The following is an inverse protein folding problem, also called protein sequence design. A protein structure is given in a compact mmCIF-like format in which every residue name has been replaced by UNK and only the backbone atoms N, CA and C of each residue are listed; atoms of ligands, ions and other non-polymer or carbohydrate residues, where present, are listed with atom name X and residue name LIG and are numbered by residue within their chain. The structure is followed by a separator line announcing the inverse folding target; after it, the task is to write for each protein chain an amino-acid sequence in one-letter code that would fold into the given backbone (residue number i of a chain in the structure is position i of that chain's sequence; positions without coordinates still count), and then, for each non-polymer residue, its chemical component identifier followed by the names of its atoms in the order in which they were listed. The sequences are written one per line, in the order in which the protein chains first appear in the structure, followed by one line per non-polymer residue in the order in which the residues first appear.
data_IF_688607809354
#
_entry.id   IF_688607809354
#
_cell.length_a   1.000
_cell.length_b   1.000
_cell.length_c   1.000
_cell.angle_alpha   90.00
_cell.angle_beta   90.00
_cell.angle_gamma   90.00
#
_symmetry.space_group_name_H-M   'P 1'
#
loop_
_entity.id
_entity.type
_entity.pdbx_description
1 polymer ?
#
# COMPACT_ATOMS: atom_id res chain seq x y z
N UNK A 1 -25.86 3.12 14.67
CA UNK A 1 -24.99 4.47 15.00
C UNK A 1 -23.28 4.42 16.25
N UNK A 2 -24.21 3.51 17.69
CA UNK A 2 -23.28 3.15 18.13
C UNK A 2 -21.99 2.38 17.97
N UNK A 3 -22.04 1.63 17.11
CA UNK A 3 -21.16 0.65 16.90
C UNK A 3 -20.29 0.85 15.78
N UNK A 4 -20.69 1.84 15.00
CA UNK A 4 -19.79 2.70 14.40
C UNK A 4 -19.01 3.84 14.99
N UNK A 5 -19.56 4.72 15.81
CA UNK A 5 -18.49 5.04 16.74
C UNK A 5 -17.89 4.58 17.61
N UNK A 6 -18.37 3.46 17.93
CA UNK A 6 -17.06 2.56 18.81
C UNK A 6 -16.01 2.36 17.59
N UNK A 7 -15.90 1.87 16.35
CA UNK A 7 -14.99 1.12 15.77
C UNK A 7 -14.17 2.45 14.74
N UNK A 8 -14.61 3.52 14.69
CA UNK A 8 -13.84 5.11 14.41
C UNK A 8 -13.26 5.20 15.43
N UNK A 9 -13.83 5.35 16.79
CA UNK A 9 -12.94 5.57 17.61
C UNK A 9 -11.75 4.88 18.46
N UNK A 10 -11.57 3.39 17.89
CA UNK A 10 -10.91 2.64 18.22
C UNK A 10 -9.87 2.74 16.89
N UNK A 11 -9.96 2.80 16.03
CA UNK A 11 -9.38 3.09 15.20
C UNK A 11 -8.78 4.69 14.77
N UNK A 12 -9.19 5.97 15.45
CA UNK A 12 -8.51 6.45 15.95
C UNK A 12 -7.59 6.67 17.08
N UNK A 13 -8.51 6.17 18.04
CA UNK A 13 -7.64 5.58 19.22
C UNK A 13 -6.29 5.02 19.09
N UNK A 14 -6.11 3.94 17.72
CA UNK A 14 -4.89 2.90 17.60
C UNK A 14 -3.87 3.81 16.65
N UNK A 15 -4.34 4.81 16.18
CA UNK A 15 -3.33 6.08 15.27
C UNK A 15 -2.72 6.90 16.30
N UNK A 16 -3.20 6.87 17.10
CA UNK A 16 -2.84 8.29 18.47
C UNK A 16 -2.35 7.68 19.81
N UNK A 17 -2.72 5.99 19.82
CA UNK A 17 -1.95 5.57 21.31
C UNK A 17 -1.02 4.42 20.21
N UNK A 18 0.57 4.70 21.39
CA UNK A 18 1.30 3.50 20.92
C UNK A 18 1.16 2.67 22.05
N UNK A 19 0.37 2.38 22.53
CA UNK A 19 0.25 1.17 23.67
C UNK A 19 -1.07 0.02 22.73
N UNK A 20 -1.28 0.39 21.42
CA UNK A 20 -2.10 -0.47 20.84
C UNK A 20 -0.78 -1.22 20.04
N UNK A 21 0.02 -1.82 20.51
CA UNK A 21 1.03 -2.59 20.14
C UNK A 21 0.70 -4.52 20.58
N UNK A 22 -0.37 -4.45 21.25
CA UNK A 22 -0.91 -5.55 21.32
C UNK A 22 -2.29 -6.06 20.33
N UNK A 23 -3.11 -5.44 19.24
CA UNK A 23 -4.20 -5.44 18.46
C UNK A 23 -3.41 -6.75 17.77
N UNK A 24 -2.63 -6.66 17.05
CA UNK A 24 -1.96 -7.98 16.29
C UNK A 24 -1.81 -9.12 17.32
N UNK A 25 -1.22 -9.39 17.83
CA UNK A 25 -1.24 -10.68 18.86
C UNK A 25 -2.56 -11.23 19.56
N UNK A 26 -3.48 -10.23 19.42
CA UNK A 26 -4.79 -10.84 19.70
C UNK A 26 -5.54 -10.98 18.68
N UNK A 27 -5.57 -10.31 17.48
CA UNK A 27 -6.01 -10.80 16.24
C UNK A 27 -6.16 -12.39 15.70
N UNK A 28 -4.43 -12.46 15.66
CA UNK A 28 -3.71 -13.56 15.40
C UNK A 28 -3.94 -14.94 16.59
N UNK A 29 -4.72 -14.92 17.46
CA UNK A 29 -4.31 -15.30 18.88
C UNK A 29 -4.82 -17.20 18.81
N UNK A 30 -6.26 -17.01 17.73
CA UNK A 30 -7.00 -18.57 17.46
C UNK A 30 -6.24 -19.09 16.42
N UNK A 31 -5.51 -18.42 14.94
CA UNK A 31 -4.98 -18.98 14.24
C UNK A 31 -3.90 -19.98 14.24
N UNK A 32 -4.34 -21.09 14.03
CA UNK A 32 -2.79 -22.35 13.14
C UNK A 32 -2.02 -21.80 12.29
N UNK A 33 -1.10 -21.43 12.38
CA UNK A 33 -0.07 -21.06 11.52
C UNK A 33 0.57 -22.48 11.12
N UNK A 34 0.60 -23.75 11.21
CA UNK A 34 0.51 -24.66 10.94
C UNK A 34 -0.30 -25.05 9.57
N UNK A 35 -1.27 -24.66 9.58
CA UNK A 35 -2.53 -24.63 8.39
C UNK A 35 -2.26 -23.63 7.42
N UNK A 36 -1.62 -22.65 7.89
CA UNK A 36 -1.62 -22.31 6.95
C UNK A 36 -0.48 -22.07 6.00
N UNK A 37 -0.91 -21.21 4.67
CA UNK A 37 0.08 -21.44 3.37
C UNK A 37 1.32 -20.57 3.79
N UNK A 38 2.85 -20.77 2.76
CA UNK A 38 3.77 -19.62 2.79
C UNK A 38 3.28 -18.44 2.74
N UNK A 39 2.49 -18.16 1.76
CA UNK A 39 1.85 -16.47 1.77
C UNK A 39 1.26 -15.81 3.04
N UNK A 40 0.35 -16.73 3.12
CA UNK A 40 -0.74 -16.23 4.42
C UNK A 40 0.35 -16.16 5.82
N UNK A 41 1.27 -17.20 6.15
CA UNK A 41 2.34 -17.15 6.81
C UNK A 41 3.24 -15.69 6.71
N UNK A 42 3.48 -15.68 5.73
CA UNK A 42 4.20 -14.60 5.74
C UNK A 42 3.25 -12.85 6.23
N UNK A 43 2.23 -13.21 5.68
CA UNK A 43 1.53 -11.73 6.13
C UNK A 43 1.02 -12.08 6.98
N UNK A 44 0.71 -12.94 7.87
CA UNK A 44 0.51 -12.88 9.41
C UNK A 44 1.93 -11.92 10.25
N UNK A 45 2.86 -12.83 9.52
CA UNK A 45 4.02 -12.55 9.95
C UNK A 45 4.46 -10.61 10.05
N UNK A 46 3.80 -10.34 8.70
CA UNK A 46 4.38 -8.56 8.82
C UNK A 46 3.19 -7.60 10.21
N UNK A 47 2.12 -8.21 9.93
CA UNK A 47 0.96 -7.62 11.06
C UNK A 47 1.21 -7.49 12.17
N UNK A 48 2.36 -9.37 12.37
CA UNK A 48 2.47 -9.23 13.90
C UNK A 48 3.61 -8.45 14.37
N UNK A 49 5.16 -8.04 13.10
CA UNK A 49 5.86 -7.82 13.09
C UNK A 49 5.91 -5.60 13.59
N UNK A 50 4.76 -5.49 13.08
CA UNK A 50 4.33 -4.27 13.49
C UNK A 50 3.71 -3.68 14.51
N UNK A 51 2.95 -4.72 15.18
CA UNK A 51 1.62 -4.86 15.87
C UNK A 51 0.46 -4.12 16.06
N UNK A 52 0.51 -3.29 14.67
CA UNK A 52 -0.62 -2.75 14.53
C UNK A 52 -0.88 -2.67 12.98
N UNK A 53 -2.36 -3.23 12.86
CA UNK A 53 -2.81 -3.28 11.74
C UNK A 53 -2.76 -2.54 10.54
N UNK A 54 -2.80 -0.98 11.27
CA UNK A 54 -3.16 0.49 10.32
C UNK A 54 -1.57 0.75 9.76
N UNK A 55 -1.10 0.86 10.76
CA UNK A 55 0.24 0.87 10.66
C UNK A 55 1.03 -0.63 9.68
N UNK A 56 0.78 -1.63 9.57
CA UNK A 56 1.57 -2.85 8.81
C UNK A 56 0.48 -2.19 7.45
N UNK A 57 -0.23 -2.20 7.19
CA UNK A 57 -1.10 -2.07 6.14
C UNK A 57 -1.02 -0.52 5.22
N UNK A 58 -0.76 0.09 6.04
CA UNK A 58 -0.17 1.54 5.57
C UNK A 58 1.13 1.81 5.02
N UNK A 59 2.31 0.86 5.52
CA UNK A 59 3.91 0.81 5.38
C UNK A 59 3.32 -0.32 3.71
N UNK A 60 2.87 -1.28 3.88
CA UNK A 60 3.03 -2.33 2.67
C UNK A 60 2.38 -1.80 1.72
N UNK A 61 1.27 -0.90 2.12
CA UNK A 61 0.46 -0.19 0.59
C UNK A 61 1.39 0.60 -0.11
N UNK A 62 2.21 1.55 1.08
CA UNK A 62 2.94 3.00 0.50
C UNK A 62 4.04 2.10 -0.18
N UNK A 63 4.73 1.20 0.45
CA UNK A 63 6.39 0.87 -0.13
C UNK A 63 5.72 -0.15 -1.69
N UNK A 64 4.63 -0.99 -1.77
CA UNK A 64 4.51 -1.47 -3.41
C UNK A 64 3.65 -0.62 -4.39
N UNK A 65 2.77 0.51 -3.88
CA UNK A 65 2.44 1.78 -4.62
C UNK A 65 3.61 2.50 -5.39
N UNK A 66 4.44 3.02 -4.49
CA UNK A 66 6.23 3.64 -4.46
C UNK A 66 6.86 2.39 -5.99
N UNK A 67 7.00 1.68 -5.04
CA UNK A 67 7.94 0.26 -6.30
C UNK A 67 7.27 0.27 -7.64
N UNK A 68 5.64 0.44 -7.99
CA UNK A 68 4.88 -0.05 -8.91
C UNK A 68 4.97 1.11 -9.22
N UNK A 69 4.41 2.36 -9.07
CA UNK A 69 4.49 3.54 -9.75
C UNK A 69 5.73 3.93 -10.44
N UNK A 70 6.68 4.31 -9.37
CA UNK A 70 8.10 4.67 -9.87
C UNK A 70 9.17 3.53 -10.59
N UNK A 71 8.96 2.13 -10.10
CA UNK A 71 9.36 1.34 -11.48
C UNK A 71 9.04 1.33 -12.58
N UNK A 72 7.57 1.54 -12.85
CA UNK A 72 6.85 1.32 -14.18
C UNK A 72 7.29 2.59 -14.76
N UNK A 73 8.35 3.75 -14.48
CA UNK A 73 8.83 4.96 -15.14
C UNK A 73 10.39 4.19 -15.79
N UNK A 74 11.02 3.56 -15.07
CA UNK A 74 12.41 3.19 -15.48
C UNK A 74 12.44 2.88 -16.95
N UNK A 75 11.48 2.22 -17.31
CA UNK A 75 11.58 1.66 -18.96
C UNK A 75 11.17 2.47 -20.03
N UNK A 76 10.59 3.61 -19.58
CA UNK A 76 10.02 4.75 -20.44
C UNK A 76 11.49 5.87 -20.08
N UNK A 77 11.90 6.02 -19.34
CA UNK A 77 13.47 6.57 -19.17
C UNK A 77 14.56 5.95 -20.11
N UNK A 78 14.76 4.61 -19.75
CA UNK A 78 15.74 3.72 -20.59
C UNK A 78 15.46 4.02 -22.41
N UNK A 79 13.92 4.05 -22.84
CA UNK A 79 13.62 4.23 -24.03
C UNK A 79 13.68 5.45 -24.42
N UNK A 80 13.44 6.69 -23.79
CA UNK A 80 14.17 8.15 -24.31
C UNK A 80 15.36 8.01 -24.34
N UNK A 81 16.33 7.63 -23.58
CA UNK A 81 17.56 7.74 -23.67
C UNK A 81 18.28 6.75 -25.02
N UNK A 82 17.52 6.41 -25.90
CA UNK A 82 17.66 5.50 -26.48
C UNK A 82 17.46 6.33 -28.38
N UNK A 83 18.64 7.04 -28.46
CA UNK A 83 18.35 7.38 -30.06
C UNK A 83 17.50 6.75 -31.09
N UNK A 84 17.48 5.25 -30.57
CA UNK A 84 17.01 4.99 -31.79
C UNK A 84 15.26 4.90 -31.69
N UNK A 85 15.18 5.70 -30.52
CA UNK A 85 13.62 5.28 -30.51
C UNK A 85 12.84 6.44 -30.49
N UNK A 86 13.73 7.45 -30.71
CA UNK A 86 13.41 8.87 -30.75
C UNK A 86 12.38 9.24 -31.96
N UNK A 87 12.23 8.67 -32.59
CA UNK A 87 11.31 8.23 -34.17
C UNK A 87 10.00 8.06 -33.90
N UNK A 88 9.56 7.63 -32.82
CA UNK A 88 8.28 7.49 -32.38
C UNK A 88 8.00 7.85 -31.07
N UNK A 89 8.37 8.98 -31.32
CA UNK A 89 8.30 10.25 -30.22
C UNK A 89 6.94 11.47 -30.79
N UNK A 90 6.00 11.67 -30.26
CA UNK A 90 4.93 12.38 -31.03
C UNK A 90 5.63 13.97 -30.94
N UNK A 91 6.19 14.20 -29.97
CA UNK A 91 6.93 15.54 -30.34
C UNK A 91 8.60 15.43 -30.02
N UNK A 92 8.71 15.58 -31.19
CA UNK A 92 10.53 15.17 -31.39
C UNK A 92 11.73 16.47 -30.81
N UNK A 93 10.93 17.82 -31.14
CA UNK A 93 11.25 18.36 -30.90
C UNK A 93 11.71 18.87 -29.37
N UNK A 94 11.33 18.63 -28.30
CA UNK A 94 11.04 18.35 -27.02
C UNK A 94 11.76 17.03 -26.18
N UNK A 95 12.98 17.13 -26.28
CA UNK A 95 14.00 16.12 -25.68
C UNK A 95 14.02 17.15 -24.39
N UNK A 96 13.67 16.43 -23.25
CA UNK A 96 13.91 16.36 -21.66
C UNK A 96 14.87 16.82 -21.42
N UNK A 97 15.57 17.26 -20.21
CA UNK A 97 16.89 17.71 -20.13
C UNK A 97 16.97 16.80 -18.54
N UNK A 98 17.92 15.98 -18.22
CA UNK A 98 18.11 15.62 -16.82
C UNK A 98 17.86 16.40 -15.72
N UNK A 99 17.48 17.85 -15.85
CA UNK A 99 17.84 18.69 -14.80
C UNK A 99 15.88 18.37 -14.73
N UNK A 100 15.47 19.11 -15.89
CA UNK A 100 14.34 19.24 -15.98
C UNK A 100 13.12 18.08 -15.31
N UNK A 101 14.03 16.54 -15.97
CA UNK A 101 13.16 15.57 -15.39
C UNK A 101 13.13 15.06 -13.97
N UNK A 102 14.45 16.03 -13.27
CA UNK A 102 14.87 15.95 -11.57
C UNK A 102 14.50 16.84 -11.25
N UNK A 103 13.53 17.90 -11.67
CA UNK A 103 12.98 19.45 -11.33
C UNK A 103 11.34 18.13 -11.53
N UNK A 104 11.11 17.66 -12.29
CA UNK A 104 9.44 16.97 -12.04
C UNK A 104 9.51 15.98 -11.06
N UNK A 105 10.37 14.76 -11.17
CA UNK A 105 10.69 13.85 -10.14
C UNK A 105 10.28 14.57 -8.80
N UNK A 106 11.00 15.67 -8.04
CA UNK A 106 10.67 16.09 -7.09
C UNK A 106 8.99 16.60 -6.73
N UNK A 107 8.72 17.51 -7.76
CA UNK A 107 6.84 17.65 -7.92
C UNK A 107 6.51 16.57 -7.26
N UNK A 108 6.82 15.24 -8.09
CA UNK A 108 6.05 14.34 -8.20
C UNK A 108 6.24 14.24 -6.77
N UNK A 109 7.59 13.48 -6.28
CA UNK A 109 7.44 13.02 -4.63
C UNK A 109 6.97 14.04 -3.60
N UNK A 110 6.92 15.45 -4.12
CA UNK A 110 6.52 15.92 -3.18
C UNK A 110 4.79 15.92 -3.12
N UNK A 111 4.56 15.72 -4.27
CA UNK A 111 2.40 15.66 -3.92
C UNK A 111 2.33 14.19 -3.80
N UNK A 112 3.14 12.88 -4.18
CA UNK A 112 3.46 11.78 -3.32
C UNK A 112 2.66 11.28 -1.97
N UNK A 113 4.14 12.36 -1.14
CA UNK A 113 4.65 12.82 0.34
C UNK A 113 3.10 13.15 0.88
N UNK A 114 2.56 14.17 0.14
CA UNK A 114 1.53 15.41 0.76
C UNK A 114 0.36 15.03 0.58
N UNK A 115 -0.14 14.41 -0.46
CA UNK A 115 -1.87 13.85 -1.18
C UNK A 115 -1.52 12.88 -0.93
N UNK A 116 -1.13 11.85 -1.73
CA UNK A 116 -1.06 10.39 -1.79
C UNK A 116 -0.77 9.39 -0.79
N UNK A 117 0.08 9.67 0.11
CA UNK A 117 0.19 9.57 1.21
C UNK A 117 -0.80 9.36 2.26
N UNK A 118 -1.18 10.56 3.04
CA UNK A 118 -2.72 10.41 3.16
C UNK A 118 -3.98 9.62 2.94
N UNK A 119 -4.49 9.68 1.72
CA UNK A 119 -5.06 8.63 0.85
C UNK A 119 -4.36 7.05 1.07
N UNK A 120 -3.29 6.70 1.29
CA UNK A 120 -3.02 5.49 1.27
C UNK A 120 -3.42 5.42 2.55
N UNK A 121 -2.65 5.91 3.70
CA UNK A 121 -3.24 5.77 5.01
C UNK A 121 -4.32 6.06 5.10
N UNK A 122 -5.61 6.36 5.17
CA UNK A 122 -6.67 6.43 4.86
C UNK A 122 -7.63 5.48 4.55
N UNK A 123 -6.98 4.34 3.23
CA UNK A 123 -7.20 3.19 3.25
C UNK A 123 -8.12 1.85 3.86
N UNK A 124 -6.71 1.71 4.67
CA UNK A 124 -7.28 0.88 6.05
C UNK A 124 -8.48 1.10 7.21
N UNK A 125 -8.36 2.67 7.72
CA UNK A 125 -9.84 2.62 8.20
C UNK A 125 -11.01 2.50 7.26
N UNK A 126 -10.81 3.27 5.92
CA UNK A 126 -11.82 3.35 5.04
C UNK A 126 -12.54 1.36 4.81
N UNK A 127 -11.53 0.63 4.61
CA UNK A 127 -11.71 -0.65 4.68
C UNK A 127 -12.78 -1.68 5.81
N UNK A 128 -12.00 -1.13 7.06
CA UNK A 128 -12.27 -1.87 8.55
C UNK A 128 -14.15 -0.53 8.59
N UNK A 129 -14.65 0.15 7.79
CA UNK A 129 -15.59 0.95 8.20
C UNK A 129 -16.94 0.26 7.37
N UNK A 130 -15.86 -0.14 6.15
CA UNK A 130 -17.04 -1.07 5.34
C UNK A 130 -17.12 -2.76 5.70
N UNK A 131 -16.39 -3.11 6.97
CA UNK A 131 -16.40 -4.53 7.05
C UNK A 131 -15.35 -5.35 6.26
N UNK A 132 -14.19 -4.86 5.67
CA UNK A 132 -13.54 -5.31 5.04
C UNK A 132 -12.05 -5.59 5.61
N UNK A 133 -12.13 -6.88 5.98
CA UNK A 133 -10.96 -7.89 7.11
C UNK A 133 -9.54 -7.70 5.82
N UNK A 134 -8.87 -6.52 6.01
CA UNK A 134 -7.61 -6.49 5.39
C UNK A 134 -6.75 -7.53 5.68
N UNK A 135 -6.46 -7.71 7.34
CA UNK A 135 -5.46 -8.18 7.87
C UNK A 135 -5.79 -9.55 7.98
N UNK A 136 -6.92 -10.71 7.68
CA UNK A 136 -7.36 -11.73 8.02
C UNK A 136 -6.41 -12.67 7.29
N UNK A 137 -6.20 -14.32 7.83
CA UNK A 137 -6.27 -15.02 7.69
C UNK A 137 -7.14 -15.74 8.11
N UNK A 138 -6.92 -17.28 7.46
CA UNK A 138 -6.65 -17.74 5.99
C UNK A 138 -6.98 -16.40 5.00
N UNK A 139 -6.93 -16.54 3.43
CA UNK A 139 -7.54 -15.66 2.40
C UNK A 139 -8.45 -16.64 1.69
N UNK A 140 -9.61 -15.87 1.45
CA UNK A 140 -10.60 -16.58 0.59
C UNK A 140 -10.08 -17.25 -0.52
N UNK A 141 -10.96 -18.30 -0.38
CA UNK A 141 -10.97 -19.41 -1.93
C UNK A 141 -10.73 -18.63 -3.36
N UNK A 142 -9.28 -19.09 -3.74
CA UNK A 142 -9.44 -18.45 -5.19
C UNK A 142 -10.36 -18.12 -6.31
N UNK A 143 -11.42 -19.00 -5.65
CA UNK A 143 -12.34 -18.72 -6.95
C UNK A 143 -13.28 -17.44 -7.00
N UNK A 144 -13.39 -17.05 -5.40
CA UNK A 144 -13.84 -15.94 -4.67
C UNK A 144 -12.93 -14.32 -5.36
N UNK A 145 -11.54 -14.79 -4.81
CA UNK A 145 -10.91 -13.66 -5.77
C UNK A 145 -10.83 -13.69 -6.99
N UNK A 146 -10.57 -14.34 -7.83
CA UNK A 146 -10.87 -13.95 -9.26
C UNK A 146 -12.23 -13.80 -9.58
N UNK A 147 -13.26 -14.05 -8.86
CA UNK A 147 -14.42 -13.28 -9.33
C UNK A 147 -14.46 -11.46 -9.10
N UNK A 148 -13.78 -11.63 -7.60
CA UNK A 148 -13.92 -10.34 -7.49
C UNK A 148 -12.38 -8.88 -7.93
N UNK A 149 -12.04 -9.26 -8.76
CA UNK A 149 -10.62 -9.23 -9.32
C UNK A 149 -11.25 -8.88 -10.87
#
# INVERSE_FOLDING_TARGET
MEFVSQQFNSTVGSLLNPAATQVAAELYKNIDFASLSVLERAWANWYLYWGNPVLATGIMSFVLHELVYFGRAIPWIIIDAMPSMRKYKLQDEKIPTPEQQWKCTKYVLLSHFTVELPQIWSFHPICEYFGLATHEVPFPHWTKIAWQI
#
